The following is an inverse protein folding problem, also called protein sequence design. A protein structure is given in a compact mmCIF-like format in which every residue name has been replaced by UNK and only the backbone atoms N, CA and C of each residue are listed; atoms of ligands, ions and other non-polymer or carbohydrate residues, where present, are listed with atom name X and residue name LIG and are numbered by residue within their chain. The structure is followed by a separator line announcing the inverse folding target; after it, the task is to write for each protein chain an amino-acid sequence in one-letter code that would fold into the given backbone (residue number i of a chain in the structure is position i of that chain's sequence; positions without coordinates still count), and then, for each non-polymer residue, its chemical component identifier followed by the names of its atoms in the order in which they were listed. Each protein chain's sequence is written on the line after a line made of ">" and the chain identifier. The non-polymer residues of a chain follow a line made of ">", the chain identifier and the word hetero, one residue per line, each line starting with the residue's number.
data_IF_051224022569
#
_entry.id   IF_051224022569
#
_cell.length_a   1.000
_cell.length_b   1.000
_cell.length_c   1.000
_cell.angle_alpha   90.00
_cell.angle_beta   90.00
_cell.angle_gamma   90.00
#
_symmetry.space_group_name_H-M   'P 1'
#
loop_
_entity.id
_entity.type
_entity.pdbx_description
1 polymer ?
#
# COMPACT_ATOMS: atom_id res chain seq x y z
N UNK A 1 10.86 10.69 -7.90
CA UNK A 1 9.55 10.00 -8.62
C UNK A 1 10.29 9.47 -9.57
N UNK A 2 10.85 9.10 -10.37
CA UNK A 2 11.33 8.16 -11.77
C UNK A 2 12.14 7.43 -10.86
N UNK A 3 13.64 8.03 -10.52
CA UNK A 3 14.62 7.24 -9.43
C UNK A 3 14.09 6.37 -8.39
N UNK A 4 13.15 6.86 -7.81
CA UNK A 4 12.78 6.56 -6.12
C UNK A 4 11.88 5.08 -6.76
N UNK A 5 11.12 5.54 -7.95
CA UNK A 5 10.35 4.50 -8.53
C UNK A 5 11.05 3.29 -9.20
N UNK A 6 12.32 3.47 -10.16
CA UNK A 6 13.27 2.27 -10.08
C UNK A 6 13.83 1.59 -9.03
N UNK A 7 14.29 2.30 -8.09
CA UNK A 7 14.89 1.74 -7.02
C UNK A 7 13.73 0.56 -6.43
N UNK A 8 12.27 1.16 -6.22
CA UNK A 8 11.35 0.21 -5.29
C UNK A 8 10.98 -1.05 -6.42
N UNK A 9 11.29 -1.12 -7.61
CA UNK A 9 10.95 -2.00 -8.44
C UNK A 9 11.88 -2.85 -8.64
N UNK A 10 13.36 -2.26 -8.79
CA UNK A 10 14.58 -3.40 -8.79
C UNK A 10 14.78 -3.91 -6.99
N UNK A 11 13.93 -3.52 -5.87
CA UNK A 11 14.08 -4.13 -4.83
C UNK A 11 13.10 -5.29 -5.01
N UNK A 12 11.91 -4.86 -5.18
CA UNK A 12 10.72 -6.14 -4.87
C UNK A 12 11.06 -7.29 -6.11
N UNK A 13 11.34 -7.15 -7.75
CA UNK A 13 11.81 -8.04 -8.07
C UNK A 13 12.99 -9.20 -7.53
N UNK A 14 13.32 -8.72 -6.44
CA UNK A 14 14.26 -9.93 -6.04
C UNK A 14 13.19 -10.91 -5.10
N UNK A 15 12.04 -9.90 -4.65
CA UNK A 15 11.21 -10.85 -3.78
C UNK A 15 10.31 -12.03 -4.91
N UNK A 16 10.12 -11.74 -6.27
CA UNK A 16 9.43 -12.79 -6.52
C UNK A 16 9.68 -14.01 -6.38
N UNK A 17 8.38 -14.74 -6.20
CA UNK A 17 8.56 -16.58 -5.63
C UNK A 17 8.44 -17.09 -7.29
N UNK A 18 8.73 -18.41 -7.72
CA UNK A 18 8.25 -19.33 -8.87
C UNK A 18 7.77 -20.21 -8.07
N UNK A 19 6.61 -20.72 -9.27
CA UNK A 19 5.80 -21.87 -8.84
C UNK A 19 7.18 -23.23 -8.87
N UNK A 20 6.50 -23.89 -8.25
CA UNK A 20 7.76 -25.31 -8.19
C UNK A 20 6.89 -26.53 -8.22
N UNK A 21 7.15 -27.68 -8.82
CA UNK A 21 6.81 -29.23 -8.61
C UNK A 21 7.23 -29.94 -8.63
N UNK A 22 7.67 -31.01 -7.82
CA UNK A 22 8.29 -32.35 -7.37
C UNK A 22 7.42 -33.42 -7.52
N UNK A 23 7.88 -34.12 -8.75
CA UNK A 23 6.95 -35.68 -9.25
C UNK A 23 8.03 -36.62 -8.39
N UNK A 24 7.24 -37.41 -7.52
CA UNK A 24 7.88 -38.38 -7.48
C UNK A 24 7.86 -39.85 -7.97
N UNK A 25 8.36 -40.83 -7.89
CA UNK A 25 8.69 -41.84 -8.37
C UNK A 25 7.00 -42.83 -8.63
N UNK A 26 6.14 -42.73 -7.79
CA UNK A 26 4.59 -43.34 -8.33
C UNK A 26 3.80 -42.54 -8.76
N UNK A 27 4.28 -41.60 -9.37
CA UNK A 27 3.40 -40.96 -9.64
C UNK A 27 2.29 -39.50 -9.11
N UNK A 28 2.72 -39.34 -7.59
CA UNK A 28 2.29 -38.29 -7.26
C UNK A 28 2.96 -36.75 -7.13
N UNK A 29 2.20 -35.71 -7.42
CA UNK A 29 3.21 -34.66 -8.04
C UNK A 29 2.94 -33.64 -6.61
N UNK A 30 3.43 -33.37 -5.69
CA UNK A 30 3.49 -31.83 -4.93
C UNK A 30 4.06 -30.74 -5.75
N UNK A 31 3.42 -29.62 -5.00
CA UNK A 31 3.95 -28.27 -5.57
C UNK A 31 3.27 -27.53 -5.35
N UNK A 32 3.94 -25.92 -5.26
CA UNK A 32 3.28 -24.89 -5.18
C UNK A 32 3.19 -23.85 -6.48
N UNK A 33 2.14 -23.64 -6.32
CA UNK A 33 1.65 -22.73 -7.66
C UNK A 33 1.51 -21.42 -7.60
N UNK A 34 2.06 -20.36 -7.68
CA UNK A 34 2.29 -18.99 -7.33
C UNK A 34 1.32 -18.35 -8.39
N UNK A 35 0.59 -17.69 -8.52
CA UNK A 35 -0.17 -16.51 -9.56
C UNK A 35 -0.26 -15.05 -8.92
N UNK A 36 -0.16 -14.34 -9.53
CA UNK A 36 -1.07 -12.74 -9.32
C UNK A 36 -2.01 -12.50 -8.49
N UNK A 37 -2.86 -11.86 -7.99
CA UNK A 37 -3.93 -11.41 -8.17
C UNK A 37 -4.53 -10.96 -9.05
N UNK A 38 -5.86 -10.90 -9.56
CA UNK A 38 -6.64 -9.92 -10.51
C UNK A 38 -6.26 -9.08 -10.33
N UNK A 39 -6.91 -8.14 -9.18
CA UNK A 39 -7.11 -6.72 -9.04
C UNK A 39 -6.55 -6.24 -7.28
N UNK A 40 -5.73 -5.14 -7.81
CA UNK A 40 -5.25 -4.44 -6.07
C UNK A 40 -6.00 -3.22 -6.31
N UNK A 41 -6.48 -2.99 -5.08
CA UNK A 41 -6.79 -1.86 -4.33
C UNK A 41 -6.16 -1.27 -3.70
N UNK A 42 -5.37 0.12 -4.07
CA UNK A 42 -4.74 0.66 -3.24
C UNK A 42 -5.27 2.19 -2.82
N UNK A 43 -5.46 2.30 -1.67
CA UNK A 43 -5.70 3.03 -0.71
C UNK A 43 -4.84 4.13 -0.43
N UNK A 44 -4.58 5.56 -0.87
CA UNK A 44 -3.64 6.73 -0.64
C UNK A 44 -4.32 7.90 -0.63
N UNK A 45 -3.67 7.99 0.93
CA UNK A 45 -4.43 9.14 2.15
C UNK A 45 -4.24 10.49 1.03
N UNK A 46 -5.24 11.43 1.56
CA UNK A 46 -5.24 12.65 0.93
C UNK A 46 -5.48 14.15 1.91
N UNK A 47 -5.84 15.07 1.69
CA UNK A 47 -6.04 16.36 2.84
C UNK A 47 -5.03 16.99 2.95
N UNK A 48 -4.11 16.84 4.52
CA UNK A 48 -3.39 17.92 4.53
C UNK A 48 -1.75 17.96 4.14
N UNK A 49 -1.67 16.64 3.77
CA UNK A 49 -0.52 16.53 3.05
C UNK A 49 -0.52 15.40 1.89
N UNK A 50 -0.16 15.57 0.56
CA UNK A 50 0.45 14.56 -0.46
C UNK A 50 0.92 13.50 -0.23
N UNK A 51 0.93 12.79 -0.54
CA UNK A 51 1.55 11.14 -0.21
C UNK A 51 2.28 10.22 -1.60
N UNK A 52 2.89 10.82 -2.22
CA UNK A 52 3.22 10.45 -3.45
C UNK A 52 4.31 9.57 -3.35
N UNK A 53 5.01 9.31 -2.55
CA UNK A 53 5.55 7.91 -2.21
C UNK A 53 4.64 6.57 -1.40
N UNK A 54 3.54 6.86 -0.74
CA UNK A 54 2.47 6.06 -0.83
C UNK A 54 1.76 5.12 -2.27
N UNK A 55 1.76 6.04 -2.95
CA UNK A 55 1.38 5.77 -4.53
C UNK A 55 2.72 4.50 -4.79
N UNK A 56 3.87 4.85 -4.53
CA UNK A 56 4.81 4.15 -5.60
C UNK A 56 5.14 2.58 -4.71
N UNK A 57 5.02 3.12 -3.21
CA UNK A 57 5.49 2.04 -2.26
C UNK A 57 4.24 0.70 -2.61
N UNK A 58 2.98 1.52 -2.76
CA UNK A 58 1.93 0.21 -3.08
C UNK A 58 1.71 0.08 -4.60
N UNK A 59 1.93 0.60 -5.36
CA UNK A 59 1.47 0.23 -6.28
C UNK A 59 2.53 -0.48 -7.72
N UNK A 60 4.30 -0.06 -6.96
CA UNK A 60 4.84 -0.82 -7.88
C UNK A 60 5.18 -2.93 -7.29
N UNK A 61 5.33 -2.44 -6.31
CA UNK A 61 5.12 -4.08 -5.73
C UNK A 61 4.02 -5.04 -6.27
N UNK A 62 2.78 -4.36 -6.57
CA UNK A 62 1.94 -5.22 -7.29
C UNK A 62 1.71 -5.11 -8.93
N UNK A 63 2.79 -3.99 -9.16
CA UNK A 63 3.03 -4.13 -10.83
C UNK A 63 4.09 -5.33 -11.26
N UNK A 64 4.94 -5.35 -10.06
CA UNK A 64 5.64 -6.64 -10.20
C UNK A 64 5.72 -7.91 -9.99
N UNK A 65 4.65 -7.82 -9.09
CA UNK A 65 3.89 -9.34 -8.71
C UNK A 65 3.09 -9.91 -10.01
N UNK A 66 2.81 -9.09 -11.04
CA UNK A 66 2.21 -9.26 -11.97
C UNK A 66 0.80 -8.92 -11.60
N UNK A 67 0.48 -8.19 -11.29
CA UNK A 67 -1.17 -7.77 -11.26
C UNK A 67 -1.74 -7.31 -12.23
N UNK A 68 -2.78 -7.92 -12.68
CA UNK A 68 -3.07 -6.75 -14.07
C UNK A 68 -3.66 -5.57 -13.86
N UNK A 69 -4.65 -5.31 -13.11
CA UNK A 69 -5.16 -4.12 -12.69
C UNK A 69 -5.04 -3.70 -11.57
N UNK A 70 -4.91 -2.24 -11.25
CA UNK A 70 -4.06 -1.52 -9.97
C UNK A 70 -5.30 -0.60 -10.00
N UNK A 71 -6.29 -0.59 -9.11
CA UNK A 71 -7.28 0.81 -9.13
C UNK A 71 -6.78 1.73 -7.64
N UNK A 72 -7.02 2.96 -7.82
CA UNK A 72 -6.12 3.80 -6.73
C UNK A 72 -7.55 4.69 -5.72
N UNK A 73 -8.27 4.39 -4.91
CA UNK A 73 -8.94 5.05 -4.04
C UNK A 73 -7.70 6.53 -3.80
N UNK A 74 -8.56 7.57 -3.64
CA UNK A 74 -7.77 8.75 -3.02
C UNK A 74 -8.85 9.96 -2.72
N UNK A 75 -9.01 10.26 -1.30
CA UNK A 75 -10.01 11.47 -1.38
C UNK A 75 -9.38 13.44 -1.87
N UNK A 76 -10.37 13.33 -2.83
CA UNK A 76 -9.79 15.10 -3.09
C UNK A 76 -9.99 16.55 -2.42
N UNK A 77 -9.17 17.26 -2.92
CA UNK A 77 -8.98 18.44 -2.30
C UNK A 77 -10.64 19.03 -1.94
N UNK A 78 -10.46 20.67 -1.50
CA UNK A 78 -11.48 21.12 -1.30
C UNK A 78 -12.14 21.59 -2.81
N UNK A 79 -11.30 21.31 -3.71
CA UNK A 79 -11.63 22.26 -4.60
C UNK A 79 -12.06 20.68 -6.08
N UNK A 80 -12.40 19.74 -5.17
CA UNK A 80 -12.70 18.04 -5.73
C UNK A 80 -11.64 17.86 -7.00
N UNK A 81 -10.40 18.28 -6.67
CA UNK A 81 -9.39 17.36 -7.57
C UNK A 81 -8.10 16.74 -6.01
N UNK A 82 -7.32 16.34 -7.53
CA UNK A 82 -6.79 15.14 -6.81
C UNK A 82 -4.82 15.90 -6.58
N UNK A 83 -4.44 15.67 -5.77
CA UNK A 83 -3.08 16.23 -5.52
C UNK A 83 -2.28 16.35 -7.34
N UNK A 84 -1.56 17.06 -7.67
CA UNK A 84 -0.70 16.88 -8.62
C UNK A 84 0.43 15.71 -8.93
N UNK A 85 0.94 15.68 -7.39
CA UNK A 85 1.89 15.17 -6.96
C UNK A 85 1.61 13.34 -7.21
N UNK A 86 0.45 13.34 -6.66
CA UNK A 86 -0.35 11.75 -6.29
C UNK A 86 -0.28 11.52 -8.01
N UNK A 87 -0.99 12.87 -8.79
CA UNK A 87 -1.34 11.77 -10.16
C UNK A 87 -0.23 11.59 -11.16
N UNK A 88 0.72 12.17 -10.52
CA UNK A 88 2.37 12.51 -10.97
C UNK A 88 2.74 10.64 -10.83
N UNK A 89 2.73 10.68 -9.42
CA UNK A 89 3.52 9.41 -8.67
C UNK A 89 2.37 7.90 -9.62
N UNK A 90 0.83 8.14 -9.36
CA UNK A 90 0.25 6.97 -10.17
C UNK A 90 0.53 6.88 -11.78
N UNK A 91 0.60 7.80 -12.17
CA UNK A 91 0.94 7.93 -13.56
C UNK A 91 2.44 7.19 -13.97
N UNK A 92 3.77 7.43 -13.28
CA UNK A 92 4.63 6.69 -12.88
C UNK A 92 4.79 5.15 -12.98
N UNK A 93 3.61 4.79 -11.59
CA UNK A 93 3.84 3.67 -11.34
C UNK A 93 2.63 2.60 -12.11
N UNK A 94 2.51 3.18 -12.97
CA UNK A 94 1.35 2.31 -14.05
C UNK A 94 0.12 2.11 -13.29
N UNK A 95 -0.74 3.00 -12.43
CA UNK A 95 -2.33 2.82 -12.11
C UNK A 95 -3.06 2.95 -13.16
N UNK A 96 -4.06 2.21 -12.95
CA UNK A 96 -5.17 1.72 -14.41
C UNK A 96 -6.22 3.03 -13.90
N UNK A 97 -6.77 3.22 -12.73
CA UNK A 97 -7.70 3.78 -12.18
C UNK A 97 -7.45 4.35 -11.08
N UNK A 98 -8.64 5.57 -11.25
CA UNK A 98 -7.82 6.82 -10.07
C UNK A 98 -9.79 6.86 -9.74
N UNK A 99 -10.02 7.23 -8.55
CA UNK A 99 -10.93 7.05 -7.86
C UNK A 99 -11.37 8.29 -6.65
N UNK A 100 -12.08 9.48 -6.85
CA UNK A 100 -11.93 10.50 -6.27
C UNK A 100 -12.85 10.14 -5.19
N UNK A 101 -12.61 9.32 -3.74
CA UNK A 101 -12.89 8.50 -3.19
C UNK A 101 -12.31 8.53 -1.98
N UNK A 102 -12.39 8.77 -0.63
CA UNK A 102 -11.61 8.62 0.94
C UNK A 102 -12.25 7.86 1.57
N UNK A 103 -11.98 7.78 3.05
CA UNK A 103 -12.44 6.91 4.41
C UNK A 103 -13.09 5.65 3.81
N UNK A 104 -13.95 5.16 5.04
CA UNK A 104 -14.38 3.75 5.63
C UNK A 104 -14.92 3.72 4.17
N UNK A 105 -15.73 4.49 3.39
CA UNK A 105 -16.34 4.27 2.13
C UNK A 105 -15.83 3.73 0.70
N UNK A 106 -14.54 4.28 0.80
CA UNK A 106 -13.74 4.33 -0.47
C UNK A 106 -13.46 2.46 -0.13
N UNK A 107 -12.66 2.11 1.29
CA UNK A 107 -12.51 0.67 1.48
C UNK A 107 -13.92 -0.07 1.37
N UNK A 108 -15.32 0.00 1.65
CA UNK A 108 -16.14 -0.78 1.04
C UNK A 108 -16.44 -1.04 0.06
N UNK A 109 -16.32 -0.01 -0.74
CA UNK A 109 -16.38 0.69 -2.20
C UNK A 109 -15.45 -0.64 -2.85
N UNK A 110 -13.78 -0.72 -2.74
CA UNK A 110 -13.31 -1.63 -3.29
C UNK A 110 -13.55 -3.04 -2.66
N UNK A 111 -13.86 -3.14 -1.38
CA UNK A 111 -14.19 -4.58 -0.62
C UNK A 111 -15.08 -4.99 -1.45
N UNK A 112 -16.64 -4.62 -1.25
CA UNK A 112 -17.74 -5.09 -2.06
C UNK A 112 -17.81 -5.14 -3.75
N UNK A 113 -17.49 -4.08 -4.15
CA UNK A 113 -18.04 -3.34 -5.21
C UNK A 113 -19.22 -2.61 -5.30
N UNK A 114 -19.09 -1.36 -6.67
CA UNK A 114 -20.10 -0.87 -6.56
C UNK A 114 -20.22 -0.30 -8.04
N UNK A 115 -21.74 -0.01 -8.92
CA UNK A 115 -21.79 0.51 -10.25
C UNK A 115 -20.04 0.73 -10.96
N UNK A 116 -19.12 1.67 -10.18
CA UNK A 116 -18.51 2.08 -10.54
C UNK A 116 -17.29 1.90 -10.42
N UNK A 117 -17.01 1.26 -9.11
CA UNK A 117 -15.72 1.13 -8.47
C UNK A 117 -15.58 -0.64 -8.59
N UNK A 118 -14.92 -1.55 -9.15
CA UNK A 118 -14.69 -2.93 -8.94
C UNK A 118 -14.55 -3.66 -7.92
N UNK A 119 -14.80 -4.41 -7.31
CA UNK A 119 -14.35 -5.69 -6.16
C UNK A 119 -13.10 -5.65 -6.07
N UNK A 120 -12.21 -5.75 -5.70
CA UNK A 120 -10.72 -6.29 -5.79
C UNK A 120 -10.65 -7.13 -5.03
N UNK A 121 -9.42 -7.84 -5.15
CA UNK A 121 -8.70 -9.01 -4.06
C UNK A 121 -8.36 -8.92 -2.93
N UNK A 122 -7.70 -7.40 -3.02
CA UNK A 122 -6.76 -7.06 -1.87
C UNK A 122 -6.40 -5.55 -1.73
N UNK A 123 -6.78 -4.91 -0.72
CA UNK A 123 -6.20 -3.25 -0.47
C UNK A 123 -5.41 -3.37 0.38
N UNK A 124 -4.54 -2.43 0.00
CA UNK A 124 -3.43 -1.78 0.64
C UNK A 124 -3.27 -0.31 0.75
N UNK A 125 -2.10 0.32 1.84
CA UNK A 125 -2.32 1.68 1.85
C UNK A 125 -2.84 1.78 3.21
N UNK A 126 -1.64 3.23 3.88
CA UNK A 126 -2.08 3.60 4.58
C UNK A 126 -3.47 4.61 4.60
N UNK A 127 -3.87 4.87 5.85
CA UNK A 127 -5.10 5.58 6.19
C UNK A 127 -5.24 5.98 7.41
N UNK A 128 -6.16 7.09 7.78
CA UNK A 128 -6.64 7.11 9.33
C UNK A 128 -7.67 6.25 9.64
N UNK A 129 -7.65 6.39 11.14
CA UNK A 129 -8.01 5.66 11.77
C UNK A 129 -9.23 4.76 11.52
N UNK A 130 -10.40 5.53 10.61
CA UNK A 130 -11.64 5.22 10.31
C UNK A 130 -10.94 4.03 8.75
N UNK A 131 -10.11 4.65 8.24
CA UNK A 131 -9.79 3.83 7.22
C UNK A 131 -8.88 2.38 7.32
N UNK A 132 -8.02 2.33 8.98
CA UNK A 132 -8.14 1.15 9.65
C UNK A 132 -8.96 0.34 10.03
N UNK A 133 -10.24 0.95 10.52
CA UNK A 133 -11.21 -0.04 11.31
C UNK A 133 -11.99 -0.67 9.73
N UNK A 134 -12.17 0.01 9.25
CA UNK A 134 -12.94 -0.07 8.02
C UNK A 134 -12.24 -1.35 7.34
N UNK A 135 -10.94 -1.56 6.80
CA UNK A 135 -10.17 -2.37 6.77
C UNK A 135 -9.85 -3.63 7.50
N UNK A 136 -9.96 -3.82 8.74
CA UNK A 136 -9.96 -4.72 9.93
C UNK A 136 -11.59 -5.26 9.62
N UNK A 137 -12.80 -4.23 9.15
CA UNK A 137 -13.90 -4.91 8.90
C UNK A 137 -13.93 -5.88 7.93
N UNK A 138 -13.70 -5.70 7.13
CA UNK A 138 -13.45 -5.76 5.63
C UNK A 138 -13.07 -7.33 5.56
N UNK A 139 -11.93 -7.40 6.39
CA UNK A 139 -11.21 -8.46 6.33
C UNK A 139 -11.31 -10.02 6.47
N UNK A 140 -11.15 -10.57 5.35
CA UNK A 140 -12.04 -11.85 5.24
C UNK A 140 -12.61 -12.11 3.95
N UNK A 141 -13.41 -10.57 3.67
CA UNK A 141 -14.22 -10.17 2.29
C UNK A 141 -13.23 -9.88 1.34
N UNK A 142 -12.01 -9.13 1.57
CA UNK A 142 -11.30 -8.85 0.86
C UNK A 142 -9.89 -9.15 1.45
N UNK A 143 -8.72 -9.68 0.81
CA UNK A 143 -7.47 -9.34 1.37
C UNK A 143 -7.29 -8.00 1.69
N UNK A 144 -6.53 -7.81 2.84
CA UNK A 144 -5.28 -6.52 3.07
C UNK A 144 -3.96 -6.72 3.35
N UNK A 145 -3.27 -5.62 3.44
CA UNK A 145 -1.72 -5.47 4.02
C UNK A 145 -1.65 -5.35 5.33
N UNK A 146 -2.20 -4.46 6.13
CA UNK A 146 -2.28 -4.73 7.65
C UNK A 146 -3.07 -3.70 7.77
N UNK A 147 -3.54 -3.66 9.34
CA UNK A 147 -4.53 -2.67 10.18
C UNK A 147 -3.38 -2.11 11.14
N UNK A 148 -3.06 -0.77 10.28
CA UNK A 148 -1.95 0.09 10.35
C UNK A 148 -2.87 1.19 11.89
N UNK A 149 -2.14 1.15 13.07
CA UNK A 149 -2.55 2.35 14.13
C UNK A 149 -1.42 3.36 14.19
N UNK A 150 -1.38 4.13 14.67
CA UNK A 150 0.06 5.04 15.29
C UNK A 150 0.64 4.38 15.34
N UNK A 151 2.21 5.08 14.69
CA UNK A 151 3.20 4.10 14.79
C UNK A 151 4.48 5.15 16.28
N UNK A 152 4.80 3.76 16.68
CA UNK A 152 5.74 4.67 18.06
C UNK A 152 7.03 4.09 17.51
N UNK A 153 7.98 5.01 18.25
CA UNK A 153 9.53 4.83 18.01
C UNK A 153 10.18 4.48 19.18
N UNK A 154 11.29 3.20 19.25
CA UNK A 154 11.60 2.63 20.29
C UNK A 154 13.07 3.16 19.71
N UNK A 155 13.96 3.83 20.45
CA UNK A 155 15.76 4.37 20.25
C UNK A 155 16.30 3.64 20.94
N UNK A 156 17.13 2.51 20.63
CA UNK A 156 18.20 1.89 21.70
C UNK A 156 19.44 2.64 21.35
N UNK A 157 20.11 3.25 22.50
CA UNK A 157 21.14 3.80 21.93
C UNK A 157 22.18 3.61 23.62
N UNK A 158 23.32 3.49 23.11
CA UNK A 158 24.60 3.50 24.42
C UNK A 158 24.92 5.24 24.50
N UNK A 159 25.94 4.68 25.68
CA UNK A 159 26.99 5.82 25.69
C UNK A 159 27.90 6.51 24.65
N UNK A 160 27.72 5.91 23.24
CA UNK A 160 28.54 5.90 22.39
C UNK A 160 27.65 6.37 21.09
N UNK A 161 26.47 6.59 21.28
CA UNK A 161 24.92 7.44 20.59
C UNK A 161 25.67 8.84 20.91
N UNK A 162 25.20 9.68 20.02
CA UNK A 162 25.01 10.78 19.94
C UNK A 162 23.88 11.90 20.05
N UNK A 163 23.53 12.46 21.02
CA UNK A 163 22.50 12.46 21.86
C UNK A 163 21.81 13.31 20.85
N UNK A 164 21.98 14.21 20.06
CA UNK A 164 21.25 15.02 18.90
C UNK A 164 20.73 13.94 17.88
N UNK A 165 21.28 13.38 17.50
CA UNK A 165 20.83 12.21 16.72
C UNK A 165 19.54 11.29 17.40
N UNK A 166 19.95 11.30 18.20
CA UNK A 166 18.86 10.72 19.67
C UNK A 166 17.32 11.20 18.96
N UNK A 167 17.31 12.15 19.85
CA UNK A 167 16.50 13.76 19.86
C UNK A 167 15.90 13.86 18.75
N UNK A 168 16.30 13.20 17.30
CA UNK A 168 15.78 13.75 15.95
C UNK A 168 15.13 12.43 15.72
N UNK A 169 15.69 11.39 15.92
CA UNK A 169 14.71 10.04 15.70
C UNK A 169 13.94 9.81 16.54
N UNK A 170 13.58 10.31 17.94
CA UNK A 170 12.80 10.75 18.59
C UNK A 170 11.58 11.35 18.26
N UNK A 171 12.30 12.78 17.77
CA UNK A 171 10.65 13.52 16.80
C UNK A 171 10.43 13.25 15.63
N UNK A 172 10.46 11.89 15.07
CA UNK A 172 10.02 12.16 13.96
C UNK A 172 8.90 11.60 13.93
N UNK A 173 8.54 10.85 14.79
CA UNK A 173 6.74 10.23 15.20
C UNK A 173 6.53 11.49 15.98
N UNK A 174 6.55 12.28 16.66
CA UNK A 174 6.44 13.30 17.06
C UNK A 174 5.67 14.41 16.44
N UNK A 175 6.17 15.01 15.20
CA UNK A 175 6.09 15.60 14.19
C UNK A 175 4.60 15.04 13.53
N UNK A 176 4.79 13.96 13.65
CA UNK A 176 3.85 13.13 12.09
C UNK A 176 2.23 12.67 12.75
N UNK A 177 2.54 12.57 14.29
CA UNK A 177 0.73 12.86 14.58
C UNK A 177 0.85 13.03 16.01
N UNK A 178 -0.03 13.31 16.71
CA UNK A 178 -0.57 13.55 18.42
C UNK A 178 -0.09 12.89 18.83
N UNK A 179 -0.47 11.34 18.50
CA UNK A 179 -0.70 10.15 19.40
C UNK A 179 0.13 9.40 19.31
N UNK A 180 1.53 9.77 18.67
CA UNK A 180 2.66 8.93 18.31
C UNK A 180 3.97 8.87 19.78
#
# INVERSE_FOLDING_TARGET
>A
MKKSAANIRAFHEKQLRNSWFDPKPDGTILGMKILPIAIAGVYVPGGKAAYPSSVLMNVLPAKVAGVERIIMTTPPGADGKVNPGTLVAAHIAGVDEIYKVGGAQAIAAMAFGTQSIPKVDKITGPGNIFVALAKKACFGYVSIDSIAGPSEILVIADETANPRYVAADLLSQAEHDELA
#
